data_IF_513712734198
#
_entry.id   IF_513712734198
#
_cell.length_a   1.000
_cell.length_b   1.000
_cell.length_c   1.000
_cell.angle_alpha   90.00
_cell.angle_beta   90.00
_cell.angle_gamma   90.00
#
_symmetry.space_group_name_H-M   'P 1'
#
loop_
_entity.id
_entity.type
_entity.pdbx_description
1 polymer ?
#
# COMPACT_ATOMS: atom_id res chain seq x y z
N UNK A 1 7.84 0.92 17.72
CA UNK A 1 8.74 -0.38 18.01
C UNK A 1 7.49 -1.37 17.36
N UNK A 2 8.60 -2.32 16.69
CA UNK A 2 7.73 -3.44 16.41
C UNK A 2 6.66 -3.82 17.48
N UNK A 3 5.59 -4.57 17.42
CA UNK A 3 4.81 -5.09 18.52
C UNK A 3 5.52 -6.17 18.76
N UNK A 4 6.05 -6.37 20.37
CA UNK A 4 6.44 -7.40 20.78
C UNK A 4 5.25 -8.96 20.35
N UNK A 5 5.54 -10.05 20.22
CA UNK A 5 4.59 -11.11 19.76
C UNK A 5 4.09 -11.04 20.96
N UNK A 6 4.49 -10.74 22.60
CA UNK A 6 3.87 -11.25 23.64
C UNK A 6 2.90 -10.29 24.47
N UNK A 7 2.37 -9.64 23.18
CA UNK A 7 1.65 -8.37 23.90
C UNK A 7 -0.06 -8.80 23.79
N UNK A 8 -0.47 -9.17 24.59
CA UNK A 8 -2.37 -9.48 24.63
C UNK A 8 -2.77 -9.15 23.86
N UNK A 9 -2.50 -7.84 23.34
CA UNK A 9 -3.20 -6.59 22.89
C UNK A 9 -3.87 -6.99 21.27
N UNK A 10 -3.08 -8.19 20.63
CA UNK A 10 -3.29 -7.94 19.65
C UNK A 10 -3.45 -9.59 19.06
N UNK A 11 -4.40 -9.78 18.00
CA UNK A 11 -4.06 -11.46 17.28
C UNK A 11 -2.99 -11.80 16.94
N UNK A 12 -1.80 -10.92 16.63
CA UNK A 12 -0.75 -11.36 15.82
C UNK A 12 0.28 -11.76 16.93
N UNK A 13 -0.14 -12.62 18.09
CA UNK A 13 0.61 -13.21 19.19
C UNK A 13 1.22 -15.07 18.95
N UNK A 14 2.13 -14.78 19.50
CA UNK A 14 3.13 -15.91 19.46
C UNK A 14 2.07 -17.25 19.32
N UNK A 15 1.08 -17.82 20.07
CA UNK A 15 -0.03 -18.71 20.14
C UNK A 15 -0.51 -19.08 18.93
N UNK A 16 -1.03 -17.55 18.28
CA UNK A 16 -2.25 -17.64 17.56
C UNK A 16 -1.05 -17.85 16.04
N UNK A 17 -0.33 -17.33 15.89
CA UNK A 17 0.86 -17.84 14.65
C UNK A 17 1.21 -19.19 14.53
N UNK A 18 1.37 -19.51 15.78
CA UNK A 18 1.86 -20.95 16.06
C UNK A 18 0.87 -21.95 15.52
N UNK A 19 -0.44 -21.97 15.04
CA UNK A 19 -1.22 -22.88 15.03
C UNK A 19 -2.05 -22.54 13.41
N UNK A 20 -1.63 -21.70 12.99
CA UNK A 20 -1.77 -21.19 11.36
C UNK A 20 -0.80 -22.46 10.97
N UNK A 21 0.57 -22.13 10.75
CA UNK A 21 0.92 -23.23 9.77
C UNK A 21 0.30 -24.64 9.39
N UNK A 22 -0.29 -25.45 10.97
CA UNK A 22 -0.84 -26.62 10.71
C UNK A 22 -2.70 -26.28 9.92
N UNK A 23 -3.07 -25.50 10.06
CA UNK A 23 -4.50 -25.33 9.63
C UNK A 23 -4.46 -24.60 8.62
N UNK A 24 -3.61 -23.50 7.84
CA UNK A 24 -3.54 -23.51 6.46
C UNK A 24 -2.44 -23.39 5.80
N UNK A 25 -1.78 -23.92 5.70
CA UNK A 25 -0.24 -24.21 5.37
C UNK A 25 0.61 -23.21 5.93
N UNK A 26 1.73 -23.28 5.23
CA UNK A 26 2.97 -22.31 5.27
C UNK A 26 3.80 -22.47 4.10
N UNK A 27 4.70 -21.35 3.75
CA UNK A 27 4.25 -20.13 4.56
C UNK A 27 2.72 -19.38 4.55
N UNK A 28 2.64 -18.56 4.90
CA UNK A 28 1.26 -18.11 5.29
C UNK A 28 0.93 -16.59 5.45
N UNK A 29 0.51 -15.92 4.76
CA UNK A 29 0.03 -14.07 5.05
C UNK A 29 -1.02 -14.07 6.56
N UNK A 30 -0.97 -13.15 7.40
CA UNK A 30 -1.60 -12.98 8.89
C UNK A 30 -1.78 -11.75 8.73
N UNK A 31 -3.40 -11.39 8.89
CA UNK A 31 -3.34 -10.00 9.13
C UNK A 31 -4.59 -9.73 10.15
N UNK A 32 -4.61 -8.88 10.79
CA UNK A 32 -5.33 -8.54 12.13
C UNK A 32 -5.90 -7.07 11.73
N UNK A 33 -7.16 -7.36 11.92
CA UNK A 33 -8.65 -6.46 11.86
C UNK A 33 -8.19 -5.32 12.72
N UNK A 34 -8.38 -5.52 14.51
CA UNK A 34 -8.33 -4.67 14.51
C UNK A 34 -7.40 -3.45 14.36
N UNK A 35 -6.04 -4.14 14.25
CA UNK A 35 -5.10 -2.57 14.22
C UNK A 35 -5.47 -2.30 12.60
N UNK A 36 -6.08 -2.37 11.88
CA UNK A 36 -6.86 -1.83 10.65
C UNK A 36 -7.40 -0.70 11.16
N UNK A 37 -8.12 -1.15 12.11
CA UNK A 37 -9.46 -0.28 13.05
C UNK A 37 -8.99 1.11 13.55
N UNK A 38 -8.09 0.61 14.15
CA UNK A 38 -7.37 1.83 14.73
C UNK A 38 -6.51 2.99 13.27
N UNK A 39 -6.00 2.42 12.79
CA UNK A 39 -4.95 3.05 11.82
C UNK A 39 -6.61 4.11 11.13
N UNK A 40 -7.52 3.68 10.83
CA UNK A 40 -8.40 4.31 10.27
C UNK A 40 -8.52 5.45 11.26
N UNK A 41 -9.15 4.90 12.02
CA UNK A 41 -9.19 5.86 13.00
C UNK A 41 -8.93 7.04 13.27
N UNK A 42 -7.47 6.83 13.11
CA UNK A 42 -6.45 7.82 13.16
C UNK A 42 -6.77 8.93 11.98
N UNK A 43 -7.20 8.52 11.54
CA UNK A 43 -7.58 9.58 9.92
C UNK A 43 -8.83 9.92 9.97
N UNK A 44 -9.55 10.37 11.42
CA UNK A 44 -10.93 10.69 11.76
C UNK A 44 -11.61 11.53 11.48
N UNK A 45 -10.24 13.15 11.06
CA UNK A 45 -10.37 14.57 10.91
C UNK A 45 -10.36 14.52 9.31
N UNK A 46 -9.61 13.94 8.51
CA UNK A 46 -10.23 14.31 7.14
C UNK A 46 -11.68 13.61 6.82
N UNK A 47 -12.31 14.40 5.76
CA UNK A 47 -13.42 14.49 5.72
C UNK A 47 -13.70 13.12 4.69
N UNK A 48 -12.63 12.83 4.00
CA UNK A 48 -12.67 11.38 2.92
C UNK A 48 -11.25 10.49 3.03
N UNK A 49 -11.56 9.60 3.93
CA UNK A 49 -10.42 8.58 3.80
C UNK A 49 -10.53 7.63 2.90
N UNK A 50 -9.25 7.69 1.51
CA UNK A 50 -9.59 6.39 0.47
C UNK A 50 -8.13 5.67 0.47
N UNK A 51 -8.92 4.52 0.70
CA UNK A 51 -7.22 3.28 0.56
C UNK A 51 -7.09 2.79 -0.46
N UNK A 52 -5.69 3.52 -0.90
CA UNK A 52 -4.89 2.98 -2.15
C UNK A 52 -4.55 1.67 -2.14
N UNK A 53 -6.03 0.80 -2.32
CA UNK A 53 -5.72 -0.54 -2.31
C UNK A 53 -4.50 -1.24 -3.21
N UNK A 54 -4.15 -0.83 -4.23
CA UNK A 54 -2.65 -1.26 -4.20
C UNK A 54 -1.80 -2.41 -3.38
N UNK A 55 -2.17 -1.05 -1.93
CA UNK A 55 -1.24 -1.71 -1.17
C UNK A 55 -1.66 -2.76 -0.32
N UNK A 56 -3.23 -3.68 -0.78
CA UNK A 56 -3.65 -4.75 -0.31
C UNK A 56 -4.62 -4.69 -0.97
N UNK A 57 -5.11 -5.30 -2.19
CA UNK A 57 -5.77 -5.23 -2.70
C UNK A 57 -6.97 -6.76 -2.43
N UNK A 58 -6.76 -7.67 -1.14
CA UNK A 58 -7.55 -8.89 -0.93
C UNK A 58 -9.05 -7.91 -0.80
N UNK A 59 -10.00 -8.56 -1.08
CA UNK A 59 -11.78 -8.14 -1.17
C UNK A 59 -12.01 -8.14 -0.13
N UNK A 60 -11.39 -9.12 1.24
CA UNK A 60 -11.70 -9.15 2.37
C UNK A 60 -11.18 -8.10 3.07
N UNK A 61 -10.24 -7.69 2.83
CA UNK A 61 -9.57 -6.22 3.83
C UNK A 61 -10.53 -5.10 2.64
N UNK A 62 -10.50 -5.12 1.82
CA UNK A 62 -11.40 -4.03 0.69
C UNK A 62 -12.96 -3.97 1.55
N UNK A 63 -13.16 -4.94 2.47
CA UNK A 63 -14.94 -4.61 2.47
C UNK A 63 -14.31 -4.69 4.21
N UNK A 64 -13.80 -4.91 5.01
CA UNK A 64 -13.50 -4.77 6.38
C UNK A 64 -13.34 -2.87 6.03
N UNK A 65 -12.33 -2.42 5.00
CA UNK A 65 -11.92 -0.63 4.61
C UNK A 65 -13.36 0.00 4.68
N UNK A 66 -14.68 -0.64 3.70
CA UNK A 66 -15.96 -0.31 3.54
C UNK A 66 -16.63 -0.01 4.76
N UNK A 67 -16.51 -1.33 5.39
CA UNK A 67 -17.54 -1.25 6.64
C UNK A 67 -17.10 -0.14 7.92
N UNK A 68 -15.93 0.46 7.62
CA UNK A 68 -15.17 1.46 8.54
C UNK A 68 -15.46 2.77 7.80
N UNK A 69 -16.59 3.21 6.75
CA UNK A 69 -16.32 4.05 5.71
C UNK A 69 -15.81 4.12 5.08
N UNK A 70 -14.82 3.62 4.55
CA UNK A 70 -13.20 4.13 3.92
C UNK A 70 -13.91 3.59 2.63
N UNK A 71 -13.48 4.69 1.65
CA UNK A 71 -13.42 4.45 0.01
C UNK A 71 -12.11 4.14 -0.83
N UNK A 72 -12.58 3.69 -1.27
CA UNK A 72 -11.27 3.30 -2.80
C UNK A 72 -10.50 4.14 -3.46
N UNK A 73 -9.13 3.92 -3.70
CA UNK A 73 -8.48 4.32 -4.96
C UNK A 73 -8.25 3.06 -5.53
N UNK A 74 -8.16 3.06 -6.81
CA UNK A 74 -8.33 1.88 -8.00
C UNK A 74 -7.32 2.35 -8.71
N UNK A 75 -6.51 1.36 -9.47
CA UNK A 75 -5.07 2.04 -10.44
C UNK A 75 -5.04 1.17 -11.84
N UNK A 76 -5.87 0.08 -11.90
CA UNK A 76 -6.22 -0.75 -13.02
C UNK A 76 -7.59 -1.11 -12.87
N UNK A 77 -8.14 -1.69 -14.38
CA UNK A 77 -9.43 -2.50 -14.43
C UNK A 77 -9.87 -3.65 -13.19
N UNK A 78 -8.71 -4.67 -13.01
CA UNK A 78 -8.47 -5.58 -11.93
C UNK A 78 -8.88 -4.81 -10.53
N UNK A 79 -8.63 -4.16 -10.26
CA UNK A 79 -8.65 -3.33 -8.90
C UNK A 79 -10.08 -2.55 -8.59
N UNK A 80 -10.62 -2.04 -10.02
CA UNK A 80 -11.96 -1.50 -9.67
C UNK A 80 -12.85 -3.07 -9.61
N UNK A 81 -12.98 -3.87 -10.56
CA UNK A 81 -13.59 -5.28 -10.30
C UNK A 81 -13.21 -5.96 -8.87
N UNK A 82 -12.56 -5.79 -8.46
CA UNK A 82 -12.15 -6.33 -6.69
C UNK A 82 -12.99 -5.49 -5.77
N UNK A 83 -12.73 -3.92 -6.07
CA UNK A 83 -13.75 -3.13 -5.17
C UNK A 83 -15.51 -3.07 -5.22
N UNK A 84 -15.21 -3.04 -6.38
CA UNK A 84 -17.00 -4.15 -6.70
C UNK A 84 -17.20 -5.27 -6.24
N UNK A 85 -16.64 -6.30 -6.27
CA UNK A 85 -16.44 -7.69 -5.69
C UNK A 85 -16.74 -7.11 -4.15
N UNK A 86 -15.68 -6.18 -3.33
CA UNK A 86 -15.99 -6.11 -1.65
C UNK A 86 -17.36 -5.34 -1.51
N UNK A 87 -17.81 -4.75 -3.04
CA UNK A 87 -19.73 -4.36 -2.59
C UNK A 87 -19.32 -2.70 -2.33
N UNK A 88 -18.01 -1.76 -2.95
CA UNK A 88 -18.59 -0.98 -3.31
C UNK A 88 -19.54 -0.15 -4.42
N UNK A 89 -19.92 0.16 -4.34
CA UNK A 89 -21.57 0.29 -5.26
C UNK A 89 -21.37 2.27 -5.96
N UNK A 90 -20.59 2.29 -7.11
CA UNK A 90 -20.81 3.28 -7.59
C UNK A 90 -22.31 4.29 -7.99
N UNK A 91 -23.11 3.55 -7.88
CA UNK A 91 -24.43 4.03 -7.89
C UNK A 91 -25.15 4.42 -7.13
N UNK A 92 -24.73 3.69 -5.76
CA UNK A 92 -25.06 4.63 -4.51
C UNK A 92 -24.08 5.31 -4.05
N UNK A 93 -23.01 5.48 -4.22
CA UNK A 93 -22.13 6.19 -3.94
C UNK A 93 -21.56 6.65 -5.18
N UNK A 94 -21.42 7.86 -5.70
CA UNK A 94 -21.00 7.91 -6.97
C UNK A 94 -19.54 8.60 -6.66
N UNK A 95 -18.73 8.84 -5.70
CA UNK A 95 -17.33 8.38 -5.12
C UNK A 95 -16.75 7.14 -4.74
N UNK A 96 -17.51 6.47 -4.25
CA UNK A 96 -17.09 5.25 -3.41
C UNK A 96 -15.52 4.42 -3.94
N UNK A 97 -16.00 4.80 -5.29
CA UNK A 97 -14.61 4.33 -6.22
C UNK A 97 -13.23 6.00 -6.85
N UNK A 98 -12.72 6.07 -6.95
CA UNK A 98 -12.02 6.86 -7.97
C UNK A 98 -10.83 5.92 -8.74
N UNK A 99 -10.60 6.36 -10.05
CA UNK A 99 -9.35 6.06 -10.67
C UNK A 99 -8.49 6.17 -10.92
N UNK A 100 -7.30 6.18 -10.31
CA UNK A 100 -6.31 6.89 -10.44
C UNK A 100 -5.11 6.50 -11.54
N UNK A 101 -4.73 7.00 -12.47
CA UNK A 101 -3.76 6.62 -12.98
C UNK A 101 -3.16 7.73 -14.20
N UNK A 102 -1.73 7.32 -14.94
CA UNK A 102 -1.28 8.23 -15.93
C UNK A 102 -1.51 8.16 -17.39
N UNK A 103 -2.27 6.87 -17.33
CA UNK A 103 -2.88 6.11 -18.84
C UNK A 103 -4.04 5.48 -18.35
N UNK A 104 -4.74 5.73 -19.50
CA UNK A 104 -5.97 4.67 -19.07
C UNK A 104 -6.49 3.64 -20.72
N UNK A 105 -6.30 2.38 -20.73
CA UNK A 105 -6.49 1.35 -21.66
C UNK A 105 -7.96 1.32 -21.64
N UNK A 106 -8.50 0.87 -23.30
CA UNK A 106 -9.42 1.03 -23.89
C UNK A 106 -10.49 0.02 -22.74
N UNK A 107 -10.19 -1.10 -22.15
CA UNK A 107 -11.15 -1.90 -21.07
C UNK A 107 -11.76 -0.77 -19.93
N UNK A 108 -10.51 -0.57 -19.66
CA UNK A 108 -10.34 0.64 -18.04
C UNK A 108 -11.48 1.51 -18.43
N UNK A 109 -11.34 2.30 -19.44
CA UNK A 109 -11.74 3.49 -20.41
C UNK A 109 -13.57 3.42 -19.90
N UNK A 110 -13.91 2.27 -20.84
CA UNK A 110 -15.34 1.79 -21.02
C UNK A 110 -15.88 0.99 -19.57
N UNK A 111 -15.24 0.58 -18.85
CA UNK A 111 -15.69 0.33 -17.28
C UNK A 111 -16.22 1.29 -16.45
N UNK A 112 -15.11 2.12 -16.77
CA UNK A 112 -14.89 3.83 -16.30
C UNK A 112 -16.34 4.44 -16.38
N UNK A 113 -16.69 4.84 -17.55
CA UNK A 113 -17.97 5.22 -18.46
C UNK A 113 -18.81 4.41 -17.85
N UNK A 114 -18.89 3.42 -18.14
CA UNK A 114 -20.33 2.55 -17.73
C UNK A 114 -20.42 2.48 -16.27
N UNK A 115 -19.82 2.87 -15.27
CA UNK A 115 -19.92 3.04 -13.95
C UNK A 115 -20.15 4.68 -13.48
N UNK A 116 -19.72 5.34 -14.48
CA UNK A 116 -19.44 6.61 -13.96
C UNK A 116 -18.44 6.88 -12.92
N UNK A 117 -17.07 5.98 -13.09
CA UNK A 117 -16.16 5.83 -11.92
C UNK A 117 -15.78 7.04 -12.38
N UNK A 118 -15.39 8.41 -11.17
CA UNK A 118 -14.62 9.56 -11.07
C UNK A 118 -12.80 9.09 -11.68
N UNK A 119 -12.38 9.98 -12.30
CA UNK A 119 -11.12 9.97 -13.07
C UNK A 119 -10.41 10.65 -12.15
N UNK A 120 -9.40 10.40 -11.14
CA UNK A 120 -8.08 11.00 -10.64
C UNK A 120 -6.75 11.17 -12.20
N UNK A 121 -7.06 12.26 -13.13
CA UNK A 121 -5.94 11.95 -14.54
C UNK A 121 -4.66 12.26 -14.34
N UNK A 122 -3.52 11.59 -14.99
CA UNK A 122 -2.16 11.92 -14.47
C UNK A 122 -1.61 12.38 -15.97
N UNK A 123 -2.45 12.18 -16.63
CA UNK A 123 -2.38 12.85 -18.30
C UNK A 123 -3.21 13.93 -19.04
N UNK A 124 -2.69 14.93 -19.93
CA UNK A 124 -3.66 15.60 -20.44
C UNK A 124 -4.10 14.81 -21.67
N UNK A 125 -3.32 13.29 -22.37
CA UNK A 125 -4.28 12.63 -23.02
C UNK A 125 -4.87 11.93 -22.33
N UNK A 126 -4.74 11.49 -21.49
CA UNK A 126 -6.14 10.74 -20.47
C UNK A 126 -7.53 11.91 -20.30
N UNK A 127 -7.01 12.81 -20.37
CA UNK A 127 -8.40 13.56 -20.32
C UNK A 127 -8.99 13.73 -21.53
N UNK A 128 -8.59 14.18 -22.58
CA UNK A 128 -8.72 13.97 -23.79
C UNK A 128 -9.68 12.44 -24.40
N UNK A 129 -8.56 11.02 -24.16
CA UNK A 129 -9.38 10.52 -24.25
C UNK A 129 -10.65 10.24 -23.50
N UNK A 130 -10.74 10.18 -22.41
CA UNK A 130 -11.64 10.15 -21.29
C UNK A 130 -12.79 10.96 -22.02
N UNK A 131 -12.84 12.50 -22.67
CA UNK A 131 -13.71 13.42 -22.83
C UNK A 131 -13.99 13.02 -23.80
N UNK A 132 -13.64 12.06 -24.97
CA UNK A 132 -14.43 11.64 -26.30
C UNK A 132 -14.97 10.68 -26.06
N UNK A 133 -14.87 9.67 -25.16
CA UNK A 133 -15.90 8.38 -24.56
C UNK A 133 -17.46 8.95 -23.74
N UNK A 134 -16.33 9.90 -23.21
CA UNK A 134 -17.66 10.59 -21.72
C UNK A 134 -17.83 11.66 -21.28
N UNK A 135 -18.33 12.57 -22.26
CA UNK A 135 -18.29 14.05 -22.17
C UNK A 135 -18.90 14.70 -20.99
N UNK A 136 -18.70 15.30 -19.93
CA UNK A 136 -19.74 15.95 -18.77
C UNK A 136 -19.06 14.95 -17.65
N UNK A 137 -17.83 13.69 -17.75
CA UNK A 137 -17.61 12.98 -16.79
C UNK A 137 -16.82 14.04 -15.37
N UNK A 138 -16.89 13.28 -14.35
CA UNK A 138 -16.58 13.78 -12.95
C UNK A 138 -14.79 13.50 -13.20
N UNK A 139 -14.04 14.63 -13.04
CA UNK A 139 -12.33 14.09 -12.94
C UNK A 139 -12.11 14.84 -11.63
N UNK A 140 -11.03 14.51 -11.41
CA UNK A 140 -9.73 14.89 -10.68
C UNK A 140 -8.52 15.62 -11.87
N UNK A 141 -8.01 16.44 -11.18
CA UNK A 141 -6.53 16.37 -12.01
C UNK A 141 -5.16 16.44 -10.80
N UNK A 142 -4.26 15.66 -10.92
CA UNK A 142 -3.56 14.99 -10.33
C UNK A 142 -2.08 15.98 -11.01
N UNK A 143 -1.66 16.66 -9.87
CA UNK A 143 -0.57 17.87 -10.32
C UNK A 143 0.70 17.37 -10.06
N UNK A 144 1.85 17.43 -10.41
CA UNK A 144 3.52 17.21 -10.60
C UNK A 144 3.52 18.68 -10.52
N UNK A 145 3.62 18.90 -9.08
CA UNK A 145 4.50 20.34 -9.12
C UNK A 145 5.94 20.77 -9.42
N UNK A 146 6.43 19.65 -9.75
CA UNK A 146 8.02 20.50 -10.23
C UNK A 146 8.73 19.99 -9.20
N UNK A 147 8.91 19.51 -8.25
CA UNK A 147 9.32 18.87 -7.19
C UNK A 147 8.38 17.96 -6.36
N UNK A 148 9.40 16.97 -6.23
CA UNK A 148 9.09 15.41 -5.32
C UNK A 148 9.87 15.21 -3.82
N UNK A 149 9.69 14.14 -3.00
CA UNK A 149 10.35 13.59 -2.01
C UNK A 149 10.05 12.24 -1.88
N UNK A 150 10.83 11.30 -1.45
CA UNK A 150 10.71 9.64 -1.30
C UNK A 150 12.08 9.18 -0.46
N UNK A 151 12.23 8.06 -0.29
CA UNK A 151 12.81 7.07 0.67
C UNK A 151 14.21 6.88 -0.18
N UNK A 152 13.18 6.83 -1.55
CA UNK A 152 14.35 6.30 -2.82
C UNK A 152 14.06 6.74 -4.18
N UNK A 153 14.64 6.92 -4.91
CA UNK A 153 14.20 7.46 -6.30
C UNK A 153 13.11 6.56 -6.87
N UNK A 154 12.99 5.58 -7.05
CA UNK A 154 12.06 4.36 -7.20
C UNK A 154 10.40 4.55 -6.34
N UNK A 155 10.55 5.54 -5.18
CA UNK A 155 9.12 5.84 -4.59
C UNK A 155 9.12 7.41 -4.48
N UNK A 156 9.81 8.00 -5.22
CA UNK A 156 9.68 9.50 -5.87
C UNK A 156 8.61 9.31 -6.70
N UNK A 157 7.09 10.15 -6.39
CA UNK A 157 6.21 10.75 -7.29
C UNK A 157 5.91 11.85 -8.06
N UNK A 158 6.79 12.77 -7.36
CA UNK A 158 7.01 14.41 -8.18
C UNK A 158 8.58 14.98 -8.82
N UNK A 159 8.29 15.59 -9.41
CA UNK A 159 9.51 16.41 -10.08
C UNK A 159 10.02 16.07 -11.45
N UNK A 160 11.11 15.88 -12.42
CA UNK A 160 11.22 15.64 -13.30
C UNK A 160 11.48 14.91 -14.07
N UNK A 161 12.20 13.44 -12.33
CA UNK A 161 12.26 12.02 -12.96
C UNK A 161 10.64 11.31 -12.61
N UNK A 162 10.04 11.76 -12.03
CA UNK A 162 8.92 11.42 -12.15
C UNK A 162 7.72 11.09 -13.56
N UNK A 163 7.19 9.84 -13.71
CA UNK A 163 6.26 10.22 -14.59
C UNK A 163 4.90 10.35 -14.15
N UNK A 164 4.60 10.19 -12.66
CA UNK A 164 3.20 10.67 -12.44
C UNK A 164 3.17 12.15 -11.98
N UNK A 165 1.70 12.30 -12.66
CA UNK A 165 0.67 13.89 -12.95
C UNK A 165 1.14 14.77 -13.98
N UNK A 166 -0.03 15.43 -14.13
CA UNK A 166 0.40 16.76 -15.19
C UNK A 166 1.25 17.78 -14.15
N UNK A 167 2.37 17.99 -15.34
CA UNK A 167 2.98 18.76 -14.92
C UNK A 167 2.45 20.10 -14.96
N UNK A 168 3.05 21.00 -13.94
CA UNK A 168 2.46 22.79 -13.42
C UNK A 168 1.93 23.38 -14.66
N UNK A 169 3.18 23.52 -15.55
CA UNK A 169 3.34 24.01 -16.41
C UNK A 169 2.01 23.92 -17.87
N UNK A 170 1.74 22.34 -17.96
CA UNK A 170 0.51 21.90 -18.56
C UNK A 170 -0.98 22.03 -18.41
N UNK A 171 -0.83 22.69 -16.89
CA UNK A 171 -2.43 22.76 -16.43
C UNK A 171 -3.45 23.67 -17.22
N UNK A 172 -2.80 25.03 -18.46
CA UNK A 172 -3.79 25.55 -19.42
C UNK A 172 -4.14 24.76 -20.20
N UNK A 173 -3.73 23.50 -20.68
CA UNK A 173 -3.91 22.61 -21.44
C UNK A 173 -4.87 21.76 -21.08
N UNK A 174 -4.68 20.98 -20.20
CA UNK A 174 -5.18 20.34 -19.09
C UNK A 174 -7.47 21.18 -18.92
N UNK A 175 -6.91 22.53 -18.59
CA UNK A 175 -8.13 23.17 -18.82
C UNK A 175 -9.04 23.51 -20.24
N UNK A 176 -8.32 23.60 -21.33
CA UNK A 176 -8.93 23.40 -22.16
C UNK A 176 -10.08 22.26 -22.50
N UNK A 177 -8.70 21.15 -22.54
CA UNK A 177 -10.18 20.04 -22.49
C UNK A 177 -10.90 20.06 -21.49
N UNK A 178 -10.83 20.33 -20.53
CA UNK A 178 -11.91 20.62 -19.59
C UNK A 178 -12.63 20.95 -20.19
N UNK A 179 -13.06 22.31 -20.96
CA UNK A 179 -13.99 23.11 -21.02
C UNK A 179 -14.76 22.29 -22.90
N UNK A 180 -13.54 21.86 -23.32
CA UNK A 180 -14.00 20.85 -24.37
C UNK A 180 -14.90 20.25 -24.68
N UNK A 181 -15.10 19.25 -23.49
CA UNK A 181 -15.52 17.79 -23.52
C UNK A 181 -16.89 18.50 -22.19
N UNK A 182 -16.57 19.55 -21.45
CA UNK A 182 -17.80 19.61 -20.47
C UNK A 182 -17.40 18.87 -19.14
N UNK A 183 -15.78 18.53 -18.93
CA UNK A 183 -16.06 17.67 -17.76
C UNK A 183 -16.00 18.45 -17.09
N UNK A 184 -16.37 17.70 -15.83
CA UNK A 184 -16.37 17.90 -14.33
C UNK A 184 -15.09 17.93 -13.14
N UNK A 185 -14.69 19.03 -12.88
CA UNK A 185 -13.63 18.98 -12.06
C UNK A 185 -14.26 18.99 -10.63
N UNK A 186 -13.80 18.08 -10.04
CA UNK A 186 -14.21 17.60 -8.84
C UNK A 186 -13.07 18.38 -7.75
N UNK A 187 -11.71 17.90 -8.22
CA UNK A 187 -10.57 18.79 -7.25
C UNK A 187 -9.35 18.11 -7.71
N UNK A 188 -8.32 18.88 -7.02
CA UNK A 188 -6.71 18.52 -7.75
C UNK A 188 -5.82 17.63 -6.45
N UNK A 189 -5.44 17.03 -6.62
CA UNK A 189 -4.54 16.16 -6.67
C UNK A 189 -3.05 16.39 -6.07
N UNK A 190 -2.39 15.87 -5.13
CA UNK A 190 -0.81 16.11 -5.59
C UNK A 190 -0.58 14.80 -4.20
N UNK A 191 0.74 14.06 -4.84
CA UNK A 191 1.04 13.07 -4.41
C UNK A 191 2.84 13.12 -4.78
N UNK A 192 3.72 13.13 -3.67
CA UNK A 192 4.89 13.79 -4.14
C UNK A 192 5.55 12.65 -3.56
N UNK A 193 5.33 11.27 -3.21
CA UNK A 193 6.14 10.59 -2.66
C UNK A 193 5.66 9.90 -1.21
N UNK A 194 6.55 8.82 -0.79
CA UNK A 194 6.33 8.14 0.34
C UNK A 194 7.40 8.28 1.44
N UNK A 195 6.78 8.93 2.62
CA UNK A 195 7.94 9.24 3.92
C UNK A 195 7.43 10.72 3.98
N UNK A 196 7.64 11.04 5.52
CA UNK A 196 7.11 12.57 5.99
C UNK A 196 8.17 13.11 6.17
N UNK A 197 8.27 14.22 5.41
CA UNK A 197 9.41 15.57 6.07
C UNK A 197 8.31 16.89 6.25
N UNK A 198 7.99 17.18 7.14
CA UNK A 198 6.82 18.19 7.48
C UNK A 198 7.53 19.06 6.98
N UNK A 199 8.73 19.70 6.62
CA UNK A 199 9.36 21.36 6.38
C UNK A 199 9.07 21.15 4.46
N UNK A 200 9.18 19.90 3.84
CA UNK A 200 9.07 19.51 2.58
C UNK A 200 7.29 19.35 2.47
N UNK A 201 6.39 18.92 3.26
CA UNK A 201 5.10 18.93 3.10
C UNK A 201 4.38 20.14 3.23
N UNK A 202 4.96 21.23 3.92
CA UNK A 202 4.54 22.66 3.98
C UNK A 202 4.83 23.20 2.99
N UNK A 203 5.88 22.80 2.14
CA UNK A 203 5.92 22.91 0.41
C UNK A 203 5.23 22.83 -0.34
N UNK A 204 4.76 21.60 -0.03
CA UNK A 204 3.60 20.98 -0.90
C UNK A 204 2.06 21.84 -0.96
N UNK A 205 1.72 21.82 0.74
CA UNK A 205 0.29 22.52 0.76
C UNK A 205 0.67 24.08 0.30
N UNK A 206 1.72 24.74 0.58
CA UNK A 206 1.95 25.94 -0.27
C UNK A 206 1.51 26.06 -1.83
N UNK A 207 2.24 24.79 -2.85
CA UNK A 207 2.20 24.55 -3.51
C UNK A 207 0.52 24.43 -4.12
N UNK A 208 0.13 23.34 -3.35
CA UNK A 208 -1.55 23.07 -3.81
C UNK A 208 -2.44 24.43 -3.80
N UNK A 209 -2.07 25.25 -3.18
CA UNK A 209 -2.74 26.70 -2.47
C UNK A 209 -2.51 27.59 -3.38
N UNK A 210 -0.94 27.22 -4.04
CA UNK A 210 -0.95 28.40 -5.58
C UNK A 210 -1.33 27.68 -6.76
N UNK A 211 -1.31 26.84 -6.72
CA UNK A 211 -1.92 25.96 -8.08
C UNK A 211 -3.38 26.32 -8.66
N UNK A 212 -4.07 26.16 -6.84
CA UNK A 212 -5.50 26.38 -7.01
C UNK A 212 -6.24 27.57 -7.57
N UNK A 213 -5.28 28.45 -6.62
CA UNK A 213 -5.09 30.13 -7.00
C UNK A 213 -5.25 30.30 -8.73
N UNK A 214 -4.22 29.79 -9.16
CA UNK A 214 -3.46 30.12 -10.53
C UNK A 214 -4.31 29.11 -11.53
N UNK A 215 -4.59 28.32 -10.98
CA UNK A 215 -6.30 26.99 -11.99
C UNK A 215 -6.73 28.36 -12.01
N UNK A 216 -7.73 28.78 -11.35
CA UNK A 216 -8.47 29.80 -11.26
C UNK A 216 -9.97 29.01 -11.34
N UNK A 217 -10.26 27.12 -11.28
CA UNK A 217 -11.51 26.94 -11.01
C UNK A 217 -12.27 26.64 -10.19
N UNK A 218 -13.60 26.47 -9.90
CA UNK A 218 -14.12 25.88 -8.56
C UNK A 218 -13.78 24.29 -8.43
N UNK A 219 -13.66 24.15 -7.25
CA UNK A 219 -13.15 22.64 -6.75
C UNK A 219 -14.46 22.43 -5.33
N UNK A 220 -15.18 21.43 -5.59
CA UNK A 220 -15.57 20.10 -4.29
C UNK A 220 -14.37 20.13 -3.40
N UNK A 221 -13.68 19.48 -4.22
CA UNK A 221 -12.21 19.40 -2.55
C UNK A 221 -10.79 19.15 -3.41
N UNK A 222 -9.96 18.84 -2.53
CA UNK A 222 -8.39 18.73 -2.75
C UNK A 222 -7.99 17.29 -2.01
N UNK A 223 -7.13 16.77 -2.59
CA UNK A 223 -6.37 15.85 -2.12
C UNK A 223 -5.11 15.33 -1.75
N UNK A 224 -4.52 15.47 -0.48
CA UNK A 224 -3.47 15.23 0.36
C UNK A 224 -2.53 13.82 -0.32
N UNK A 225 -3.28 13.06 -1.23
CA UNK A 225 -2.62 11.65 -1.84
C UNK A 225 -1.95 11.01 -0.67
N UNK A 226 -1.28 9.97 -0.76
CA UNK A 226 -0.92 9.32 0.38
C UNK A 226 0.40 9.63 0.70
N UNK A 227 1.51 8.55 0.71
CA UNK A 227 2.49 8.96 1.37
C UNK A 227 2.89 8.67 2.40
N UNK A 228 2.03 8.76 3.59
CA UNK A 228 1.80 7.95 5.06
C UNK A 228 2.96 6.68 5.85
N UNK A 229 4.04 6.58 5.93
CA UNK A 229 4.92 5.48 6.29
C UNK A 229 4.38 5.00 7.53
N UNK A 230 5.40 4.12 8.07
CA UNK A 230 5.24 3.72 9.21
C UNK A 230 6.60 3.50 10.40
N UNK A 231 6.90 3.42 11.20
CA UNK A 231 8.45 3.15 11.91
C UNK A 231 8.55 1.24 11.02
N UNK A 232 9.62 1.32 10.22
CA UNK A 232 9.53 0.18 9.94
C UNK A 232 10.97 -0.40 11.03
N UNK A 233 12.18 0.62 11.69
CA UNK A 233 13.27 0.18 12.68
C UNK A 233 12.92 1.30 13.87
N UNK A 234 13.28 0.34 14.65
CA UNK A 234 13.76 0.58 16.32
C UNK A 234 14.30 2.25 16.07
N UNK A 235 13.84 3.23 16.37
CA UNK A 235 14.34 4.42 16.52
C UNK A 235 13.40 5.47 15.98
N UNK A 236 12.75 4.79 14.43
CA UNK A 236 12.12 5.66 13.78
C UNK A 236 10.83 6.13 14.71
N UNK A 237 10.43 7.60 14.08
CA UNK A 237 9.26 7.76 14.73
C UNK A 237 8.04 7.51 14.15
N UNK A 238 6.92 7.48 14.19
CA UNK A 238 5.81 7.40 13.93
C UNK A 238 5.48 8.84 13.52
N UNK A 239 4.16 8.64 12.41
CA UNK A 239 3.96 9.54 11.99
C UNK A 239 3.14 10.21 12.78
N UNK A 240 2.78 11.71 13.19
CA UNK A 240 2.36 12.45 13.98
C UNK A 240 0.74 13.01 12.96
N UNK A 241 0.01 12.03 13.35
CA UNK A 241 -1.47 12.85 11.91
C UNK A 241 -2.21 13.58 12.06
N UNK A 242 -2.00 14.26 13.62
CA UNK A 242 -2.83 15.21 13.99
C UNK A 242 -2.41 16.70 13.32
N UNK A 243 -0.75 16.77 13.77
CA UNK A 243 0.45 17.76 13.19
C UNK A 243 0.37 17.62 11.40
N UNK A 244 0.29 16.53 10.68
CA UNK A 244 0.07 16.04 9.16
C UNK A 244 -1.85 16.84 8.84
N UNK A 245 -2.49 16.41 9.52
CA UNK A 245 -3.76 17.05 9.26
C UNK A 245 -4.29 18.76 9.70
N UNK A 246 -3.06 19.51 10.48
CA UNK A 246 -3.01 20.26 10.44
C UNK A 246 -2.22 21.38 9.64
N UNK A 247 -1.47 20.95 8.96
CA UNK A 247 -0.91 21.28 8.15
C UNK A 247 -1.87 21.74 6.45
N UNK A 248 -2.28 20.19 6.33
CA UNK A 248 -3.57 20.26 4.89
C UNK A 248 -4.72 21.04 5.28
N UNK A 249 -5.09 20.91 6.46
CA UNK A 249 -6.46 22.13 6.91
C UNK A 249 -6.08 23.40 6.56
N UNK A 250 -4.83 23.77 7.06
CA UNK A 250 -4.74 25.30 6.54
C UNK A 250 -5.04 25.73 5.09
N UNK A 251 -4.13 25.01 4.57
CA UNK A 251 -4.16 24.70 3.08
C UNK A 251 -5.48 24.80 2.26
N UNK A 252 -6.49 23.80 2.71
CA UNK A 252 -7.86 23.45 2.82
C UNK A 252 -8.43 24.80 2.81
N UNK A 253 -8.44 25.55 3.94
CA UNK A 253 -9.07 26.51 4.83
C UNK A 253 -8.50 28.03 3.74
N UNK A 254 -7.40 27.74 3.50
CA UNK A 254 -6.73 29.14 2.50
C UNK A 254 -7.69 29.03 0.87
N UNK A 255 -7.92 27.94 0.25
CA UNK A 255 -8.46 27.54 -0.38
C UNK A 255 -9.90 27.84 -0.75
N UNK A 256 -10.72 27.27 0.44
CA UNK A 256 -11.87 27.96 0.86
C UNK A 256 -12.67 29.14 0.99
N UNK A 257 -11.73 29.90 1.34
CA UNK A 257 -11.81 31.35 1.92
C UNK A 257 -11.09 32.30 0.46
N UNK A 258 -10.94 31.22 -0.82
CA UNK A 258 -10.55 32.13 -1.98
C UNK A 258 -11.66 31.96 -2.98
N UNK A 259 -12.02 30.79 -3.04
CA UNK A 259 -13.75 30.15 -4.09
C UNK A 259 -14.64 30.66 -3.32
N UNK A 260 -14.98 31.20 -1.74
CA UNK A 260 -15.98 31.48 -0.81
C UNK A 260 -17.20 30.20 -0.47
N UNK A 261 -16.77 28.87 -0.65
CA UNK A 261 -17.39 27.93 -0.10
C UNK A 261 -16.15 27.07 0.58
N UNK A 262 -17.14 25.90 1.42
CA UNK A 262 -16.41 24.74 2.10
C UNK A 262 -15.85 23.63 0.78
N UNK A 263 -14.48 23.15 0.81
CA UNK A 263 -13.57 22.62 -0.25
C UNK A 263 -13.60 21.36 1.09
N UNK A 264 -14.06 20.17 0.55
CA UNK A 264 -12.98 18.75 1.38
C UNK A 264 -11.93 18.53 1.05
N UNK A 265 -11.57 17.71 2.64
CA UNK A 265 -10.12 17.60 2.00
C UNK A 265 -9.86 15.74 2.00
N UNK A 266 -9.96 15.48 1.37
CA UNK A 266 -9.49 13.83 1.10
C UNK A 266 -7.65 13.39 1.52
N UNK A 267 -7.95 12.25 1.84
CA UNK A 267 -6.59 11.46 1.97
C UNK A 267 -6.50 10.37 1.42
N UNK A 268 -5.15 9.99 0.62
CA UNK A 268 -5.26 8.66 -0.12
C UNK A 268 -4.45 7.69 0.31
N UNK A 269 -4.17 7.12 1.95
CA UNK A 269 -3.18 6.12 2.77
C UNK A 269 -3.34 4.80 2.06
N UNK A 270 -2.47 4.07 1.52
CA UNK A 270 -2.16 2.88 1.62
C UNK A 270 -1.51 1.97 2.20
N UNK A 271 -0.16 2.43 2.64
CA UNK A 271 0.72 1.66 3.64
C UNK A 271 0.23 1.54 4.94
N UNK A 272 0.22 2.78 5.02
CA UNK A 272 -0.28 3.23 6.67
C UNK A 272 -1.37 2.73 7.19
N UNK A 273 -2.12 2.14 6.64
CA UNK A 273 -3.64 1.64 6.91
C UNK A 273 -3.49 0.09 7.34
N UNK A 274 -2.50 -0.25 6.29
CA UNK A 274 -2.44 -1.74 6.56
C UNK A 274 -1.11 -2.54 6.52
N UNK A 275 -0.07 -1.99 6.58
CA UNK A 275 1.41 -2.51 6.80
C UNK A 275 1.66 -3.26 8.31
N UNK A 276 1.41 -2.22 9.26
CA UNK A 276 1.68 -3.22 10.55
C UNK A 276 0.58 -3.93 10.80
N UNK A 277 -0.65 -3.90 10.38
CA UNK A 277 -1.22 -5.50 10.41
C UNK A 277 -1.15 -6.34 9.46
N UNK A 278 -0.28 -6.59 9.21
CA UNK A 278 0.38 -8.13 8.60
C UNK A 278 1.30 -8.44 8.91
N UNK A 279 1.32 -9.62 8.74
CA UNK A 279 2.83 -10.14 9.31
C UNK A 279 3.31 -11.80 7.98
N UNK A 280 3.93 -12.15 7.56
CA UNK A 280 4.26 -13.40 6.92
C UNK A 280 4.92 -14.40 8.01
N UNK A 281 4.30 -15.20 7.96
CA UNK A 281 5.21 -16.67 8.85
C UNK A 281 5.33 -17.87 7.77
N UNK A 282 6.80 -17.79 8.09
CA UNK A 282 7.24 -19.18 7.28
C UNK A 282 8.04 -19.66 8.19
N UNK A 283 8.42 -20.73 7.53
CA UNK A 283 8.84 -22.14 8.43
C UNK A 283 10.43 -22.17 8.01
N UNK A 284 10.94 -22.38 8.78
CA UNK A 284 12.83 -22.60 9.01
C UNK A 284 12.74 -24.34 8.16
N UNK A 285 13.32 -24.71 6.99
CA UNK A 285 14.16 -25.76 6.19
C UNK A 285 15.28 -26.22 6.51
N UNK A 286 16.17 -25.07 6.56
CA UNK A 286 17.59 -25.15 6.79
C UNK A 286 18.24 -24.25 7.30
N UNK A 287 19.54 -24.71 8.06
CA UNK A 287 20.31 -23.83 9.28
C UNK A 287 21.83 -24.58 8.45
N UNK A 288 22.38 -23.18 8.24
CA UNK A 288 23.89 -23.90 7.44
C UNK A 288 24.93 -22.73 7.65
N UNK A 289 26.18 -23.11 7.57
CA UNK A 289 27.17 -22.49 7.92
C UNK A 289 27.65 -21.96 6.31
N UNK A 290 27.86 -20.78 5.72
CA UNK A 290 29.06 -20.19 4.10
C UNK A 290 29.98 -19.64 5.30
N UNK A 291 30.99 -19.72 5.36
CA UNK A 291 32.62 -19.49 6.16
C UNK A 291 32.03 -18.66 7.21
N UNK A 292 31.99 -17.49 7.52
CA UNK A 292 31.63 -16.56 8.58
C UNK A 292 30.56 -16.53 8.66
N UNK A 293 29.24 -16.72 7.91
CA UNK A 293 28.16 -16.75 7.57
C UNK A 293 27.18 -18.02 7.71
N UNK A 294 26.63 -17.58 9.14
CA UNK A 294 25.29 -17.88 9.63
C UNK A 294 24.14 -17.70 8.50
N UNK A 295 23.31 -18.93 7.63
CA UNK A 295 22.55 -18.55 6.99
C UNK A 295 21.22 -19.65 7.48
N UNK A 296 19.78 -18.66 7.75
CA UNK A 296 18.45 -19.82 8.04
C UNK A 296 17.77 -19.41 6.47
N UNK A 297 17.35 -20.68 6.16
CA UNK A 297 16.99 -20.81 5.13
C UNK A 297 15.16 -21.12 5.51
N UNK A 298 14.67 -20.35 4.92
CA UNK A 298 13.18 -20.29 5.02
C UNK A 298 12.38 -21.06 3.82
N UNK A 299 11.22 -21.45 3.90
CA UNK A 299 10.15 -21.62 2.50
C UNK A 299 9.21 -20.39 2.06
N UNK A 300 9.59 -19.13 2.40
CA UNK A 300 8.96 -17.96 1.43
C UNK A 300 10.24 -17.32 1.28
N UNK A 301 9.98 -17.39 -0.25
CA UNK A 301 11.03 -16.19 -1.23
C UNK A 301 10.43 -15.06 -1.70
N UNK A 302 11.54 -13.98 -2.48
CA UNK A 302 10.90 -12.59 -3.11
C UNK A 302 9.33 -13.01 -3.90
N UNK A 303 9.70 -14.24 -4.17
CA UNK A 303 8.12 -14.12 -4.92
C UNK A 303 7.18 -13.93 -3.60
N UNK A 304 7.09 -13.97 -3.01
CA UNK A 304 6.16 -13.89 -1.37
C UNK A 304 6.14 -12.75 -1.28
N UNK A 305 7.29 -12.22 -0.78
CA UNK A 305 7.80 -10.75 0.25
C UNK A 305 9.01 -9.92 -0.82
N UNK A 306 8.49 -9.33 -2.02
CA UNK A 306 9.85 -8.58 -3.14
C UNK A 306 10.55 -7.46 -2.36
N UNK A 307 9.33 -6.91 -1.37
CA UNK A 307 10.02 -5.61 -1.32
C UNK A 307 11.57 -5.63 -0.50
N UNK A 308 12.36 -6.48 0.54
CA UNK A 308 14.03 -6.67 0.52
C UNK A 308 14.79 -6.91 -0.81
N UNK A 309 14.26 -7.55 -1.61
CA UNK A 309 15.19 -7.84 -3.25
C UNK A 309 14.75 -6.69 -4.14
N UNK A 310 14.03 -5.97 -4.13
CA UNK A 310 13.88 -5.05 -4.80
C UNK A 310 13.41 -3.79 -4.33
N UNK A 311 13.53 -2.86 -2.92
CA UNK A 311 13.94 -1.90 -2.08
C UNK A 311 14.70 -1.81 -1.29
N UNK A 312 15.60 -2.76 -1.04
CA UNK A 312 16.63 -2.80 0.33
C UNK A 312 15.64 -2.39 1.52
N UNK A 313 13.97 -2.73 1.50
CA UNK A 313 13.39 -2.61 2.47
C UNK A 313 13.48 -3.43 3.76
N UNK A 314 13.57 -2.83 4.86
CA UNK A 314 13.70 -3.29 6.57
C UNK A 314 11.97 -3.93 6.79
N UNK A 315 12.43 -5.13 7.07
CA UNK A 315 11.36 -5.29 7.88
C UNK A 315 11.99 -6.29 8.97
N UNK A 316 11.29 -6.44 9.76
CA UNK A 316 11.54 -6.89 11.84
C UNK A 316 11.47 -8.30 11.18
N UNK A 317 11.85 -9.16 11.93
CA UNK A 317 11.89 -10.16 12.00
C UNK A 317 12.10 -10.56 13.48
N UNK A 318 11.24 -11.92 14.21
CA UNK A 318 11.32 -12.31 15.03
C UNK A 318 11.26 -13.99 14.77
N UNK A 319 11.45 -14.82 15.68
CA UNK A 319 11.32 -16.76 16.00
C UNK A 319 10.37 -17.37 16.83
N UNK A 320 10.35 -18.31 16.27
CA UNK A 320 8.74 -18.94 17.27
C UNK A 320 9.78 -20.28 16.94
N UNK A 321 9.41 -21.41 18.26
CA UNK A 321 10.19 -22.42 18.04
C UNK A 321 8.59 -23.05 18.03
N UNK A 322 8.94 -23.93 16.98
CA UNK A 322 7.73 -25.16 16.53
C UNK A 322 7.20 -25.88 18.07
N UNK A 323 7.47 -25.97 19.07
CA UNK A 323 7.02 -26.37 20.45
C UNK A 323 6.53 -25.41 21.05
N UNK A 324 6.50 -24.25 20.81
CA UNK A 324 6.30 -23.29 21.76
C UNK A 324 6.79 -22.66 22.85
N UNK A 325 8.38 -22.89 23.12
CA UNK A 325 9.59 -22.85 24.36
C UNK A 325 9.40 -21.39 23.53
N UNK A 326 10.31 -20.81 24.75
CA UNK A 326 10.26 -19.31 24.89
C UNK A 326 11.56 -19.23 24.12
N UNK A 327 11.89 -18.54 22.66
CA UNK A 327 13.15 -17.84 22.44
C UNK A 327 13.99 -16.80 22.82
N UNK A 328 12.98 -16.05 23.83
CA UNK A 328 13.64 -15.35 24.15
C UNK A 328 14.95 -15.34 24.82
N UNK A 329 15.13 -16.50 25.63
CA UNK A 329 16.67 -17.08 26.17
C UNK A 329 17.82 -17.59 25.40
N UNK A 330 17.47 -17.96 24.57
CA UNK A 330 18.02 -18.67 23.17
C UNK A 330 19.17 -17.79 22.79
N UNK A 331 20.67 -18.14 22.57
CA UNK A 331 22.22 -17.43 22.40
C UNK A 331 21.31 -17.11 20.85
N UNK A 332 21.66 -15.68 20.88
CA UNK A 332 21.68 -14.98 19.65
C UNK A 332 22.42 -14.86 18.38
N UNK A 333 22.01 -15.02 17.65
CA UNK A 333 23.34 -14.95 16.55
C UNK A 333 23.05 -14.67 15.08
N UNK A 334 24.22 -13.73 14.83
CA UNK A 334 24.72 -12.99 13.50
C UNK A 334 23.89 -13.89 11.94
N UNK A 335 22.42 -13.42 11.96
CA UNK A 335 22.00 -14.42 11.02
C UNK A 335 21.62 -13.72 10.24
N UNK A 336 21.97 -14.35 8.30
CA UNK A 336 21.05 -14.20 7.17
C UNK A 336 20.04 -14.38 7.03
N UNK A 337 19.14 -14.44 6.63
CA UNK A 337 17.53 -14.99 6.28
C UNK A 337 17.46 -14.84 4.56
N UNK A 338 17.11 -16.18 3.93
CA UNK A 338 17.25 -16.23 2.74
C UNK A 338 15.82 -17.16 2.23
N UNK A 339 15.22 -17.27 1.45
CA UNK A 339 14.62 -17.68 0.46
C UNK A 339 14.82 -19.23 0.23
N UNK A 340 13.77 -20.11 -0.84
CA UNK A 340 13.80 -21.05 -1.20
C UNK A 340 14.02 -20.95 -3.07
N UNK A 341 14.07 -19.67 -3.40
CA UNK A 341 14.31 -19.46 -4.84
C UNK A 341 15.85 -19.61 -5.43
N UNK A 342 15.71 -20.21 -6.98
CA UNK A 342 17.33 -20.39 -7.17
C UNK A 342 17.72 -19.01 -8.03
N UNK A 343 17.72 -17.99 -7.02
CA UNK A 343 18.34 -16.72 -7.34
C UNK A 343 18.92 -16.05 -5.70
N UNK A 344 20.15 -15.25 -6.53
CA UNK A 344 21.42 -14.84 -5.17
C UNK A 344 20.68 -13.70 -4.43
N UNK A 345 19.73 -13.27 -5.25
CA UNK A 345 19.19 -11.99 -4.86
C UNK A 345 17.83 -12.58 -3.83
N UNK A 346 17.38 -14.11 -3.50
CA UNK A 346 16.46 -14.37 -2.76
C UNK A 346 16.98 -14.14 -0.81
N UNK A 347 17.49 -12.82 -0.53
CA UNK A 347 17.49 -12.84 0.97
C UNK A 347 16.95 -11.69 1.35
N UNK A 348 16.15 -11.84 2.60
CA UNK A 348 15.19 -11.00 2.89
C UNK A 348 16.24 -9.60 4.11
N UNK A 349 17.40 -10.22 4.21
CA UNK A 349 17.99 -9.14 5.04
C UNK A 349 19.51 -8.56 4.33
N UNK A 350 18.87 -7.50 3.36
CA UNK A 350 19.87 -6.73 2.64
C UNK A 350 19.62 -5.67 2.71
N UNK A 351 20.34 -4.63 1.96
CA UNK A 351 19.85 -3.45 1.45
C UNK A 351 19.88 -3.27 0.28
N UNK A 352 19.14 -1.52 -0.13
CA UNK A 352 18.98 -1.40 -1.02
C UNK A 352 20.31 -1.70 -2.65
N UNK A 353 20.32 -2.69 -3.52
CA UNK A 353 21.44 -2.64 -4.27
C UNK A 353 21.99 -3.89 -4.28
N UNK A 354 21.30 -5.02 -3.19
CA UNK A 354 21.90 -6.37 -2.97
C UNK A 354 22.54 -6.24 -1.71
N UNK A 355 23.29 -5.54 -0.83
CA UNK A 355 23.99 -6.13 0.17
C UNK A 355 23.50 -6.43 1.02
N UNK A 356 24.09 -7.75 1.78
CA UNK A 356 23.66 -9.02 2.16
C UNK A 356 24.17 -8.41 4.07
N UNK A 357 23.07 -8.33 4.54
CA UNK A 357 23.63 -8.07 6.30
C UNK A 357 22.92 -9.08 7.17
N UNK A 358 23.41 -9.13 8.40
CA UNK A 358 22.74 -10.04 9.27
C UNK A 358 21.65 -9.26 10.00
N UNK A 359 21.34 -10.19 10.89
CA UNK A 359 20.27 -9.53 11.82
C UNK A 359 20.65 -10.64 12.82
N UNK A 360 20.88 -9.83 14.30
CA UNK A 360 20.70 -11.15 15.67
C UNK A 360 19.70 -11.16 16.19
N UNK A 361 19.29 -12.70 15.67
CA UNK A 361 18.12 -13.65 15.94
C UNK A 361 18.59 -14.48 17.12
N UNK A 362 17.45 -14.71 17.91
CA UNK A 362 17.61 -16.25 18.39
C UNK A 362 18.38 -17.44 17.74
N UNK A 363 18.85 -18.29 18.56
CA UNK A 363 19.51 -19.82 17.59
C UNK A 363 18.18 -20.54 17.35
N UNK A 364 18.08 -21.02 15.88
CA UNK A 364 16.91 -21.32 15.78
C UNK A 364 16.89 -23.01 14.54
N UNK A 365 16.45 -23.89 14.80
CA UNK A 365 16.10 -24.99 13.81
C UNK A 365 15.01 -25.42 13.15
N UNK A 366 15.60 -26.29 11.63
CA UNK A 366 14.65 -26.62 11.24
C UNK A 366 13.42 -27.04 11.91
N UNK A 367 12.14 -26.82 11.49
CA UNK A 367 10.81 -26.57 12.01
C UNK A 367 10.27 -25.28 12.47
N UNK A 368 11.26 -24.95 13.31
CA UNK A 368 10.79 -23.51 13.53
C UNK A 368 10.35 -22.71 12.94
N UNK A 369 10.17 -21.66 12.97
CA UNK A 369 9.32 -20.24 11.97
C UNK A 369 9.78 -18.91 12.60
N UNK A 370 10.04 -18.45 11.17
CA UNK A 370 10.53 -16.94 11.45
C UNK A 370 9.15 -16.04 11.20
N UNK A 371 9.11 -14.66 11.70
CA UNK A 371 8.08 -14.26 11.54
C UNK A 371 8.37 -13.04 10.80
N UNK A 372 7.99 -12.21 9.65
CA UNK A 372 8.42 -11.23 9.19
C UNK A 372 7.58 -10.18 9.51
N UNK A 373 7.16 -9.12 10.32
CA UNK A 373 6.46 -7.98 10.55
C UNK A 373 6.21 -7.22 9.38
N UNK A 374 5.36 -6.61 9.81
CA UNK A 374 4.88 -5.08 8.96
C UNK A 374 4.83 -5.12 7.84
N UNK A 375 4.94 -6.64 7.23
CA UNK A 375 4.32 -6.40 5.54
C UNK A 375 2.79 -6.35 5.16
N UNK A 376 1.99 -6.05 5.74
CA UNK A 376 0.54 -5.94 5.36
C UNK A 376 0.43 -4.96 4.04
N UNK A 377 1.04 -4.07 3.37
CA UNK A 377 1.35 -3.18 2.72
C UNK A 377 2.32 -4.17 1.70
N UNK A 378 2.19 -3.97 0.59
CA UNK A 378 3.17 -4.15 -0.61
C UNK A 378 3.56 -6.13 -0.69
N UNK A 379 3.34 -6.67 0.64
CA UNK A 379 3.86 -7.84 0.35
C UNK A 379 2.71 -8.57 -0.70
N UNK A 380 1.69 -9.32 0.10
CA UNK A 380 0.68 -10.22 -0.88
C UNK A 380 0.36 -9.68 -2.36
N UNK A 381 0.56 -8.15 -2.23
CA UNK A 381 0.08 -7.42 -3.43
C UNK A 381 1.07 -7.66 -4.57
N UNK A 382 2.25 -7.39 -4.07
CA UNK A 382 3.65 -7.61 -4.75
C UNK A 382 3.57 -9.12 -5.10
N UNK A 383 3.05 -10.44 -4.69
CA UNK A 383 3.74 -11.70 -4.95
C UNK A 383 3.48 -12.34 -6.45
N UNK A 384 4.11 -13.14 -6.89
CA UNK A 384 4.48 -13.46 -8.53
C UNK A 384 4.59 -14.86 -8.04
N UNK A 385 4.82 -15.44 -9.44
CA UNK A 385 4.89 -17.17 -9.20
C UNK A 385 6.41 -17.20 -9.68
N UNK A 386 6.99 -16.58 -9.67
CA UNK A 386 8.41 -17.04 -9.82
C UNK A 386 9.21 -18.20 -9.18
N UNK A 387 9.61 -19.30 -10.11
CA UNK A 387 10.09 -20.32 -10.07
C UNK A 387 9.10 -21.17 -9.75
N UNK A 388 7.93 -20.84 -10.32
CA UNK A 388 6.39 -21.89 -10.51
C UNK A 388 6.05 -21.89 -9.13
N UNK A 389 6.12 -21.02 -8.35
CA UNK A 389 5.21 -21.08 -7.15
C UNK A 389 4.29 -20.68 -6.64
N UNK A 390 3.64 -21.20 -5.94
CA UNK A 390 1.98 -20.99 -6.04
C UNK A 390 1.90 -19.75 -4.68
N UNK A 391 0.71 -18.79 -5.09
CA UNK A 391 0.92 -17.70 -4.15
C UNK A 391 -0.03 -18.39 -3.03
N UNK A 392 0.21 -17.33 -1.90
CA UNK A 392 0.39 -18.16 -0.11
C UNK A 392 -1.21 -17.92 0.25
N UNK A 393 -1.57 -18.51 0.63
CA UNK A 393 -2.70 -18.47 1.33
C UNK A 393 -2.59 -17.13 2.32
N UNK A 394 -4.03 -16.45 2.06
CA UNK A 394 -4.20 -15.58 3.21
C UNK A 394 -5.42 -15.90 4.34
N UNK A 395 -4.49 -14.99 5.78
CA UNK A 395 -5.66 -15.19 7.00
C UNK A 395 -5.97 -14.09 7.40
N UNK A 396 -7.17 -13.60 7.97
CA UNK A 396 -7.78 -12.57 8.65
C UNK A 396 -7.55 -13.18 10.02
N UNK A 397 -6.72 -12.06 11.08
CA UNK A 397 -7.75 -12.64 12.44
C UNK A 397 -8.83 -11.56 12.48
N UNK A 398 -9.68 -11.29 13.18
CA UNK A 398 -11.28 -10.56 13.66
C UNK A 398 -11.95 -11.10 15.20
N UNK A 399 -11.64 -10.57 15.82
CA UNK A 399 -12.15 -10.67 17.49
C UNK A 399 -11.93 -12.03 17.78
N UNK A 400 -10.38 -12.07 17.57
CA UNK A 400 -9.77 -13.90 18.24
C UNK A 400 -9.68 -14.76 16.86
N UNK A 401 -10.96 -14.43 15.93
CA UNK A 401 -11.43 -15.27 15.51
C UNK A 401 -10.26 -15.46 13.77
N UNK A 402 -9.77 -16.62 13.40
CA UNK A 402 -8.93 -16.72 12.55
C UNK A 402 -10.18 -16.90 11.50
N UNK A 403 -9.59 -16.44 9.99
CA UNK A 403 -10.45 -16.92 8.72
C UNK A 403 -9.47 -16.74 7.47
N UNK A 404 -9.47 -17.72 6.48
CA UNK A 404 -9.16 -17.74 5.35
C UNK A 404 -9.92 -16.74 4.59
N UNK A 405 -9.14 -15.86 3.90
CA UNK A 405 -9.48 -15.07 3.21
C UNK A 405 -9.25 -15.15 2.25
N UNK A 406 -7.56 -16.12 1.51
CA UNK A 406 -7.16 -16.59 0.08
C UNK A 406 -7.16 -17.91 0.40
N UNK A 407 -7.65 -18.77 -0.44
CA UNK A 407 -6.69 -20.16 -0.36
C UNK A 407 -5.34 -20.27 -1.29
N UNK A 408 -4.33 -20.93 -0.50
CA UNK A 408 -3.45 -21.43 -1.22
C UNK A 408 -3.61 -21.51 -2.42
N UNK A 409 -3.03 -21.06 -3.83
CA UNK A 409 -2.96 -21.17 -5.35
C UNK A 409 -2.71 -22.32 -5.67
N UNK A 410 -3.32 -23.24 -6.32
CA UNK A 410 -2.83 -24.77 -6.79
C UNK A 410 -1.52 -24.84 -8.10
N UNK A 411 -1.21 -25.97 -8.25
CA UNK A 411 -0.33 -26.17 -9.08
C UNK A 411 -0.95 -26.18 -10.89
N UNK A 412 -2.06 -26.52 -10.64
CA UNK A 412 -3.46 -26.93 -11.28
C UNK A 412 -3.68 -25.54 -12.42
N UNK A 413 -3.64 -24.77 -11.12
CA UNK A 413 -4.37 -23.07 -11.41
C UNK A 413 -3.16 -22.48 -12.18
N UNK A 414 -1.45 -22.55 -12.07
CA UNK A 414 -0.90 -22.25 -12.63
C UNK A 414 -0.56 -22.38 -13.78
N UNK A 415 -0.84 -23.55 -14.55
CA UNK A 415 -0.69 -24.66 -15.90
C UNK A 415 -1.86 -24.63 -16.47
N UNK A 416 -2.96 -24.04 -15.76
CA UNK A 416 -4.76 -24.08 -16.71
C UNK A 416 -4.32 -23.02 -17.40
N UNK A 417 -3.28 -21.94 -17.58
CA UNK A 417 -3.36 -20.99 -18.68
C UNK A 417 -2.84 -20.76 -19.74
N UNK A 418 -1.49 -22.41 -19.56
CA UNK A 418 -1.00 -22.93 -20.65
C UNK A 418 -1.68 -24.13 -21.61
N UNK A 419 -2.22 -24.70 -20.49
CA UNK A 419 -2.76 -25.85 -21.21
C UNK A 419 -4.15 -25.68 -22.14
N UNK A 420 -3.91 -24.93 -23.31
CA UNK A 420 -4.94 -24.82 -23.56
C UNK A 420 -5.50 -25.67 -24.76
#
# INVERSE_FOLDING_TARGET
MPRPLNQTETDLNADNLLRLPAEFGCPVWVYDAQIVREKIAALHQFDVVRFAQKACSNIHILRLMREQGVKVDSVSLGEIERALAAGFDPKADSDAIVFTADLIDDATLARVHELQIPVNAGSVDMLEQLGQVSPGHRVWLRINPGFGHGHSQKTNTGGENSKHGIWYADMPAALEVLQRYNLKLVGIHMHIGSGVDYGHLEQVCGAMVRQVIDFGQDLEAISAGGGLSIPYREGEEAIDTDHYYGLWSAARDSIAAHLGHAVKLEIEPGRFLVAEAGVLVAQVRSVKEMGSRHFVLIDAGFNDLMRPSMYGSYHHITALAADGSDLVIAPRIETVVAGPLCESGDVFTQQEGGKVETRSLPEVKPGDYLVLHDTGAYGASMSSNYNSRPLLPEVLFDNGVARLIRRRQTIQELLALELV
#
